data_IF_962132864173
#
_entry.id   IF_962132864173
#
_cell.length_a   1.000
_cell.length_b   1.000
_cell.length_c   1.000
_cell.angle_alpha   90.00
_cell.angle_beta   90.00
_cell.angle_gamma   90.00
#
_symmetry.space_group_name_H-M   'P 1'
#
loop_
_entity.id
_entity.type
_entity.pdbx_description
1 polymer ?
#
# COMPACT_ATOMS: atom_id res chain seq x y z
N UNK A 1 22.86 -15.53 -5.21
CA UNK A 1 21.33 -15.77 -5.18
C UNK A 1 20.60 -15.38 -6.20
N UNK A 2 19.48 -16.18 -6.34
CA UNK A 2 18.84 -15.35 -7.68
C UNK A 2 18.11 -13.74 -7.42
N UNK A 3 18.14 -12.89 -8.47
CA UNK A 3 16.92 -11.92 -8.42
C UNK A 3 16.27 -11.70 -9.33
N UNK A 4 15.39 -10.67 -9.38
CA UNK A 4 15.01 -10.10 -10.63
C UNK A 4 14.88 -8.67 -10.36
N UNK A 5 15.37 -7.99 -11.82
CA UNK A 5 16.39 -6.57 -12.25
C UNK A 5 16.11 -5.97 -13.51
N UNK A 6 16.75 -4.83 -13.84
CA UNK A 6 16.61 -4.44 -14.86
C UNK A 6 17.96 -3.51 -14.70
N UNK A 7 18.69 -3.22 -15.78
CA UNK A 7 19.64 -2.05 -16.33
C UNK A 7 19.29 -0.96 -17.11
N UNK A 8 18.13 -1.17 -17.62
CA UNK A 8 17.52 0.14 -18.49
C UNK A 8 15.57 0.64 -18.02
N UNK A 9 15.26 1.84 -17.85
CA UNK A 9 14.09 1.98 -17.34
C UNK A 9 13.38 1.91 -18.81
N UNK A 10 12.16 1.38 -18.63
CA UNK A 10 10.99 1.58 -20.05
C UNK A 10 10.09 0.74 -20.03
N UNK A 11 9.48 0.37 -20.83
CA UNK A 11 7.64 0.15 -20.77
C UNK A 11 7.82 -1.82 -20.41
N UNK A 12 6.83 -1.94 -20.02
CA UNK A 12 7.04 -3.72 -19.30
C UNK A 12 7.11 -4.58 -20.71
N UNK A 13 6.96 -4.15 -21.96
CA UNK A 13 6.74 -4.98 -22.96
C UNK A 13 8.02 -5.00 -23.61
N UNK A 14 9.36 -4.25 -23.23
CA UNK A 14 10.66 -4.39 -23.19
C UNK A 14 11.23 -6.02 -22.82
N UNK A 15 11.61 -6.75 -23.86
CA UNK A 15 12.19 -8.40 -23.21
C UNK A 15 13.21 -8.02 -21.83
N UNK A 16 13.65 -6.63 -21.82
CA UNK A 16 15.00 -6.38 -20.93
C UNK A 16 14.28 -5.67 -19.98
N UNK A 17 13.01 -5.20 -19.54
CA UNK A 17 12.05 -4.60 -18.70
C UNK A 17 12.42 -5.29 -17.67
N UNK A 18 12.63 -6.47 -17.55
CA UNK A 18 12.64 -7.53 -15.84
C UNK A 18 13.33 -8.43 -16.48
N UNK A 19 14.74 -8.86 -15.68
CA UNK A 19 15.49 -10.00 -16.45
C UNK A 19 15.57 -10.82 -15.09
N UNK A 20 15.93 -12.20 -15.20
CA UNK A 20 16.62 -13.06 -13.99
C UNK A 20 18.02 -12.65 -13.81
N UNK A 21 18.51 -12.70 -12.52
CA UNK A 21 19.39 -12.41 -12.38
C UNK A 21 20.41 -13.14 -11.22
N UNK A 22 21.53 -13.26 -11.35
CA UNK A 22 22.23 -13.72 -10.07
C UNK A 22 22.96 -12.37 -9.23
N UNK A 23 23.28 -12.24 -8.46
CA UNK A 23 23.94 -10.90 -7.43
C UNK A 23 24.74 -12.02 -5.95
N UNK A 24 25.50 -11.43 -5.59
CA UNK A 24 25.87 -12.16 -4.05
C UNK A 24 24.56 -11.52 -2.89
N UNK A 25 24.73 -12.53 -1.97
CA UNK A 25 24.44 -12.51 -0.84
C UNK A 25 24.70 -11.66 0.00
N UNK A 26 23.83 -10.69 0.09
CA UNK A 26 24.57 -9.26 1.46
C UNK A 26 24.45 -9.93 2.58
N UNK A 27 25.54 -8.78 3.19
CA UNK A 27 26.03 -8.81 4.12
C UNK A 27 25.38 -8.12 5.48
N UNK A 28 24.84 -8.93 6.45
CA UNK A 28 24.16 -8.12 7.79
C UNK A 28 25.00 -7.03 8.39
N UNK A 29 24.63 -6.04 9.13
CA UNK A 29 25.22 -4.94 10.25
C UNK A 29 24.01 -4.45 10.68
N UNK A 30 24.15 -3.73 12.00
CA UNK A 30 23.74 -2.74 12.16
C UNK A 30 22.21 -3.30 12.78
N UNK A 31 21.42 -2.66 12.26
CA UNK A 31 19.68 -3.02 12.39
C UNK A 31 19.26 -3.69 11.14
N UNK A 32 20.03 -4.17 10.39
CA UNK A 32 19.30 -4.89 9.50
C UNK A 32 19.16 -6.53 9.59
N UNK A 33 17.98 -6.81 9.22
CA UNK A 33 18.20 -8.18 9.18
C UNK A 33 18.19 -9.14 7.98
N UNK A 34 18.40 -10.25 7.46
CA UNK A 34 18.73 -10.63 6.25
C UNK A 34 17.11 -11.84 6.41
N UNK A 35 16.51 -11.53 5.62
CA UNK A 35 15.48 -12.21 5.19
C UNK A 35 15.10 -13.04 3.90
N UNK A 36 15.41 -14.55 3.90
CA UNK A 36 14.66 -15.50 3.00
C UNK A 36 13.47 -15.21 2.75
N UNK A 37 13.65 -14.77 1.54
CA UNK A 37 12.07 -13.98 0.48
C UNK A 37 11.31 -15.44 0.29
N UNK A 38 9.56 -15.91 0.95
CA UNK A 38 9.28 -16.82 0.77
C UNK A 38 7.96 -16.20 -0.58
N UNK A 39 7.56 -14.69 -0.27
CA UNK A 39 6.68 -14.39 -1.06
C UNK A 39 7.01 -12.73 -1.40
N UNK A 40 6.30 -12.28 -2.33
CA UNK A 40 6.60 -10.79 -2.70
C UNK A 40 5.00 -10.39 -2.96
N UNK A 41 5.00 -9.12 -3.15
CA UNK A 41 3.76 -8.41 -3.37
C UNK A 41 3.99 -7.19 -4.77
N UNK A 42 3.42 -7.16 -5.71
CA UNK A 42 3.70 -5.87 -6.70
C UNK A 42 2.85 -4.86 -6.30
N UNK A 43 3.02 -4.01 -6.19
CA UNK A 43 2.02 -2.50 -6.49
C UNK A 43 2.71 -1.44 -7.50
N UNK A 44 1.27 -0.19 -7.41
CA UNK A 44 2.26 0.89 -8.69
C UNK A 44 3.44 1.22 -8.58
N UNK A 45 4.09 1.31 -7.51
CA UNK A 45 5.29 2.19 -7.21
C UNK A 45 6.69 1.40 -7.88
N UNK A 46 6.16 -0.46 -8.19
CA UNK A 46 6.93 -0.68 -9.10
C UNK A 46 7.09 -0.76 -10.06
N UNK A 47 5.78 -0.27 -11.16
CA UNK A 47 6.32 -0.15 -12.50
C UNK A 47 6.58 0.75 -12.39
N UNK A 48 5.94 2.38 -12.18
CA UNK A 48 6.53 3.62 -11.84
C UNK A 48 8.12 3.45 -12.11
N UNK A 49 8.63 3.18 -10.90
CA UNK A 49 10.14 3.02 -10.97
C UNK A 49 11.04 2.63 -12.01
N UNK A 50 10.13 1.05 -12.39
CA UNK A 50 11.14 0.33 -13.49
C UNK A 50 10.56 1.02 -14.63
N UNK A 51 9.78 2.11 -15.11
CA UNK A 51 9.18 2.69 -16.47
C UNK A 51 10.17 3.88 -15.98
N UNK A 52 11.07 4.75 -14.97
CA UNK A 52 11.61 6.12 -15.35
C UNK A 52 12.84 6.05 -14.24
N UNK A 53 13.14 5.17 -13.56
CA UNK A 53 14.59 5.30 -12.96
C UNK A 53 15.09 4.65 -13.16
N UNK A 54 16.51 5.38 -13.55
CA UNK A 54 17.11 4.38 -14.34
C UNK A 54 18.32 3.80 -13.10
N UNK A 55 19.14 2.23 -12.24
CA UNK A 55 20.10 2.33 -11.56
C UNK A 55 21.43 2.93 -11.32
N UNK A 56 21.80 3.15 -10.80
CA UNK A 56 23.47 3.30 -10.76
C UNK A 56 24.01 2.91 -11.64
N UNK A 57 25.14 3.81 -11.89
CA UNK A 57 25.98 3.42 -13.36
C UNK A 57 26.86 2.00 -12.97
N UNK A 58 26.04 1.29 -14.19
CA UNK A 58 26.50 -0.33 -14.40
C UNK A 58 25.91 -1.75 -12.99
N UNK A 59 24.98 -0.60 -12.42
CA UNK A 59 24.11 -1.52 -12.03
C UNK A 59 22.97 -2.27 -11.86
N UNK A 60 22.28 -3.45 -11.18
CA UNK A 60 21.17 -4.07 -11.63
C UNK A 60 20.25 -3.40 -10.54
N UNK A 61 19.20 -2.67 -10.75
CA UNK A 61 17.94 -2.41 -10.16
C UNK A 61 16.74 -3.40 -9.98
N UNK A 62 16.71 -3.94 -8.59
CA UNK A 62 16.01 -4.87 -7.60
C UNK A 62 15.05 -4.52 -7.72
N UNK A 63 13.88 -4.38 -8.02
CA UNK A 63 12.49 -3.72 -7.56
C UNK A 63 12.35 -4.96 -6.01
N UNK A 64 10.70 -4.39 -5.48
CA UNK A 64 9.59 -5.07 -4.87
C UNK A 64 9.55 -4.55 -3.58
N UNK A 65 8.48 -4.30 -3.11
CA UNK A 65 8.37 -3.54 -1.64
C UNK A 65 7.15 -3.54 -0.90
N UNK A 66 7.21 -5.49 -0.85
CA UNK A 66 6.52 -6.20 -0.30
C UNK A 66 6.75 -7.39 -0.38
N UNK A 67 6.93 -7.65 0.95
CA UNK A 67 7.88 -9.24 1.08
C UNK A 67 6.71 -9.99 2.97
N UNK A 68 6.80 -11.32 2.48
CA UNK A 68 6.94 -12.52 3.92
C UNK A 68 8.20 -13.31 3.82
N UNK A 69 8.39 -13.59 4.83
CA UNK A 69 10.02 -14.29 4.72
C UNK A 69 10.41 -14.67 6.14
N UNK A 70 11.48 -15.34 6.13
CA UNK A 70 11.94 -16.15 7.53
C UNK A 70 13.55 -15.03 7.76
N UNK A 71 13.95 -14.59 8.84
CA UNK A 71 14.74 -14.27 9.10
C UNK A 71 15.57 -15.31 9.15
N UNK A 72 16.96 -14.85 8.38
CA UNK A 72 18.61 -15.80 8.45
C UNK A 72 19.12 -15.15 9.27
N UNK A 73 19.36 -13.99 9.17
CA UNK A 73 20.65 -13.27 10.03
C UNK A 73 20.06 -12.01 10.80
N UNK A 74 20.64 -11.23 11.60
CA UNK A 74 20.57 -10.66 12.45
C UNK A 74 21.68 -9.40 12.56
N UNK A 75 21.46 -8.36 12.84
CA UNK A 75 23.14 -7.31 12.65
C UNK A 75 23.02 -7.22 14.16
N UNK A 76 23.89 -6.65 14.89
CA UNK A 76 24.37 -6.38 15.86
C UNK A 76 23.46 -5.14 16.86
N UNK A 77 22.86 -4.92 16.56
CA UNK A 77 21.77 -3.52 16.88
C UNK A 77 20.27 -4.13 17.07
N UNK A 78 19.76 -5.14 16.64
CA UNK A 78 18.25 -5.89 16.19
C UNK A 78 18.02 -6.54 17.65
N UNK A 79 17.27 -6.41 18.41
CA UNK A 79 16.69 -7.01 19.65
C UNK A 79 15.65 -7.86 19.49
N UNK A 80 14.94 -7.09 18.55
CA UNK A 80 13.39 -7.97 18.97
C UNK A 80 13.26 -8.92 17.63
N UNK A 81 14.15 -9.30 16.74
CA UNK A 81 14.01 -10.53 16.42
C UNK A 81 15.21 -11.24 16.12
N UNK A 82 14.57 -13.08 15.81
CA UNK A 82 15.97 -13.58 16.06
C UNK A 82 15.86 -14.49 14.28
N UNK A 83 16.98 -15.33 14.40
CA UNK A 83 16.83 -16.67 13.28
C UNK A 83 16.03 -17.31 13.50
N UNK A 84 15.24 -17.15 12.44
CA UNK A 84 13.55 -18.51 12.31
C UNK A 84 12.23 -17.23 12.35
N UNK A 85 12.38 -16.27 12.53
CA UNK A 85 11.19 -15.60 12.56
C UNK A 85 10.78 -15.15 11.40
N UNK A 86 9.43 -15.63 11.61
CA UNK A 86 8.53 -15.13 10.18
C UNK A 86 7.92 -14.10 10.16
N UNK A 87 8.30 -12.75 9.53
CA UNK A 87 8.12 -11.81 9.20
C UNK A 87 7.59 -10.99 7.92
N UNK A 88 7.15 -10.37 7.80
CA UNK A 88 6.30 -9.48 7.01
C UNK A 88 6.83 -7.88 6.79
N UNK A 89 6.85 -7.07 5.46
CA UNK A 89 7.46 -5.85 5.22
C UNK A 89 7.05 -4.73 4.25
N UNK A 90 7.62 -3.50 3.90
CA UNK A 90 7.21 -3.34 3.07
C UNK A 90 8.57 -3.25 2.36
N UNK A 91 9.55 -2.48 3.50
CA UNK A 91 11.05 -2.56 2.86
C UNK A 91 10.93 -0.80 2.72
N UNK A 92 11.93 -0.30 2.19
CA UNK A 92 12.46 1.03 2.01
C UNK A 92 12.54 1.41 0.19
N UNK A 93 12.16 2.43 -0.09
CA UNK A 93 12.70 2.44 -1.74
C UNK A 93 13.56 2.82 -1.91
N UNK A 94 14.40 3.63 -0.89
CA UNK A 94 15.85 4.11 -1.38
C UNK A 94 16.68 2.85 -1.09
N UNK A 95 16.30 1.73 -1.24
CA UNK A 95 17.78 0.07 -0.86
C UNK A 95 16.93 -0.77 -1.88
N UNK A 96 18.05 -1.94 -2.21
CA UNK A 96 17.43 -3.01 -3.16
C UNK A 96 16.08 -3.50 -2.62
N UNK A 97 15.62 -3.52 -3.29
CA UNK A 97 14.11 -4.46 -3.33
C UNK A 97 13.49 -5.74 -3.51
N UNK A 98 12.73 -6.24 -3.35
CA UNK A 98 12.81 -7.64 -2.39
C UNK A 98 12.54 -8.68 -3.33
N UNK A 99 12.52 -8.71 -4.69
CA UNK A 99 12.70 -9.37 -6.32
C UNK A 99 13.70 -9.68 -6.18
N UNK A 100 14.16 -10.97 -4.79
CA UNK A 100 15.39 -11.39 -4.50
C UNK A 100 15.29 -12.18 -3.23
N UNK A 101 16.02 -13.80 -3.60
CA UNK A 101 15.81 -14.73 -2.94
C UNK A 101 16.36 -14.46 -1.18
N UNK A 102 17.13 -13.64 -1.17
CA UNK A 102 17.32 -12.43 0.07
C UNK A 102 17.27 -11.40 0.29
N UNK A 103 16.99 -10.75 1.20
CA UNK A 103 16.69 -9.23 1.31
C UNK A 103 17.45 -9.01 2.38
N UNK A 104 18.00 -7.85 2.61
CA UNK A 104 18.15 -6.67 3.61
C UNK A 104 17.20 -5.72 3.63
N UNK A 105 16.74 -5.69 5.35
CA UNK A 105 15.74 -5.07 5.70
C UNK A 105 15.80 -4.76 6.95
N UNK A 106 15.89 -3.05 7.72
CA UNK A 106 16.00 -2.89 8.80
C UNK A 106 14.55 -2.99 9.78
N UNK A 107 15.38 -3.66 10.69
CA UNK A 107 14.59 -4.42 11.35
C UNK A 107 13.53 -3.15 12.30
N UNK A 108 13.44 -2.07 12.17
CA UNK A 108 12.50 -1.19 12.60
C UNK A 108 11.44 -1.08 12.00
N UNK A 109 11.17 -1.42 10.68
CA UNK A 109 10.10 -1.18 9.79
C UNK A 109 9.04 -2.77 9.02
N UNK A 110 10.09 -3.71 10.00
CA UNK A 110 9.93 -5.04 9.72
C UNK A 110 8.17 -5.37 10.82
N UNK A 111 7.15 -5.88 10.59
CA UNK A 111 6.22 -6.48 11.65
C UNK A 111 6.54 -8.04 11.81
N UNK A 112 6.04 -8.85 12.68
CA UNK A 112 5.86 -10.44 12.53
C UNK A 112 4.44 -10.83 11.73
N UNK A 113 4.78 -11.77 10.66
CA UNK A 113 3.92 -12.57 9.75
C UNK A 113 2.70 -13.14 10.66
N UNK A 114 1.36 -12.32 10.63
CA UNK A 114 0.04 -13.15 10.95
C UNK A 114 0.31 -14.69 10.71
N UNK A 115 0.26 -15.10 11.84
CA UNK A 115 0.58 -16.56 12.29
C UNK A 115 -0.58 -17.32 11.43
N UNK A 116 -2.20 -16.73 11.04
CA UNK A 116 -2.93 -17.31 9.82
C UNK A 116 -2.78 -17.40 8.95
N UNK A 117 -2.35 -16.20 8.08
CA UNK A 117 -1.80 -15.92 6.72
C UNK A 117 -0.73 -17.34 6.46
N UNK A 118 -0.88 -17.81 5.08
CA UNK A 118 0.21 -17.94 4.09
C UNK A 118 1.10 -17.36 3.46
N UNK A 119 2.30 -17.63 3.03
CA UNK A 119 2.91 -15.96 2.89
C UNK A 119 2.90 -15.64 1.79
N UNK A 120 1.78 -15.92 0.56
CA UNK A 120 1.64 -15.28 -0.34
C UNK A 120 0.38 -13.89 0.17
N UNK A 121 -0.67 -14.24 0.58
CA UNK A 121 -1.51 -13.33 1.57
C UNK A 121 -0.56 -12.54 2.80
N UNK A 122 0.10 -12.90 3.44
CA UNK A 122 0.85 -11.89 4.33
C UNK A 122 1.87 -11.01 3.33
N UNK A 123 2.35 -11.39 2.27
CA UNK A 123 3.12 -10.69 1.48
C UNK A 123 1.95 -9.63 0.60
N UNK A 124 1.08 -9.51 0.72
CA UNK A 124 -0.18 -8.70 0.26
C UNK A 124 -0.73 -7.32 0.79
N UNK A 125 -0.27 -7.46 2.17
CA UNK A 125 -0.78 -6.62 3.56
C UNK A 125 -0.06 -5.55 3.32
N UNK A 126 1.71 -5.70 3.90
CA UNK A 126 2.79 -4.25 4.29
C UNK A 126 2.56 -3.05 3.51
N UNK A 127 2.44 -2.52 2.29
CA UNK A 127 2.75 -1.47 1.64
C UNK A 127 1.24 -0.78 1.83
N UNK A 128 0.16 -1.63 1.53
CA UNK A 128 -1.63 -0.98 1.59
C UNK A 128 -1.84 -0.94 2.97
N UNK A 129 -1.22 -1.86 4.04
CA UNK A 129 -1.86 -1.56 4.94
C UNK A 129 -1.13 -0.43 5.55
N UNK A 130 -0.04 -0.10 5.65
CA UNK A 130 1.16 1.02 6.10
C UNK A 130 0.79 2.11 5.65
N UNK A 131 0.53 2.40 4.16
CA UNK A 131 -0.57 4.10 3.80
C UNK A 131 -1.70 3.71 3.79
N UNK A 132 -2.60 2.86 4.26
CA UNK A 132 -4.01 3.09 4.56
C UNK A 132 -3.86 3.59 6.12
N UNK A 133 -2.96 2.98 6.95
CA UNK A 133 -2.46 3.23 8.54
C UNK A 133 -2.61 4.50 8.47
N UNK A 134 -1.25 4.76 7.93
CA UNK A 134 -0.44 6.57 7.97
C UNK A 134 -1.68 7.42 7.79
N UNK A 135 -2.21 7.39 6.22
CA UNK A 135 -3.39 8.39 6.01
C UNK A 135 -4.44 8.39 6.61
N UNK A 136 -5.01 7.47 7.59
CA UNK A 136 -6.32 7.25 8.37
C UNK A 136 -5.46 8.34 10.09
N UNK A 137 -4.50 7.42 10.40
CA UNK A 137 -4.26 8.14 11.88
C UNK A 137 -3.15 9.40 11.98
N UNK A 138 -1.99 9.31 10.92
CA UNK A 138 -1.31 10.11 10.68
C UNK A 138 -1.64 11.60 10.45
N UNK A 139 -2.46 11.50 8.91
CA UNK A 139 -2.60 12.41 8.60
C UNK A 139 -4.49 12.82 8.28
N UNK A 140 -5.25 12.35 8.21
CA UNK A 140 -6.10 12.21 8.64
C UNK A 140 -6.75 12.88 10.01
N UNK A 141 -6.03 12.09 11.16
CA UNK A 141 -6.49 12.04 12.28
C UNK A 141 -7.93 11.60 12.70
N UNK A 142 -8.17 10.42 11.83
CA UNK A 142 -9.77 10.57 12.27
C UNK A 142 -10.30 10.10 13.50
N UNK A 143 -9.24 9.93 14.80
CA UNK A 143 -9.93 10.13 15.66
C UNK A 143 -10.31 11.46 16.30
N UNK A 144 -10.12 12.56 15.65
CA UNK A 144 -10.76 13.62 16.06
C UNK A 144 -11.79 14.47 15.15
N UNK A 145 -12.91 14.67 15.89
CA UNK A 145 -13.99 14.80 14.83
C UNK A 145 -14.12 16.11 14.56
N UNK A 146 -14.53 16.26 13.37
CA UNK A 146 -14.81 17.74 12.39
C UNK A 146 -15.98 18.25 13.02
N UNK A 147 -16.28 19.04 13.69
CA UNK A 147 -17.48 19.72 14.10
C UNK A 147 -18.38 20.33 12.91
N UNK A 148 -19.92 19.66 12.90
CA UNK A 148 -20.65 19.73 12.05
C UNK A 148 -20.65 18.47 10.96
N UNK A 149 -19.95 18.39 10.58
CA UNK A 149 -19.79 17.33 9.89
C UNK A 149 -20.18 15.79 10.03
N UNK A 150 -20.56 15.13 8.88
CA UNK A 150 -20.93 13.45 9.08
C UNK A 150 -19.62 12.89 9.74
N UNK A 151 -20.41 11.95 10.27
CA UNK A 151 -18.95 10.60 11.48
C UNK A 151 -18.70 9.68 9.82
N UNK A 152 -18.03 9.90 8.88
CA UNK A 152 -17.77 9.15 7.40
C UNK A 152 -16.38 9.89 7.22
N UNK A 153 -15.92 8.59 6.22
CA UNK A 153 -14.70 8.49 5.26
C UNK A 153 -15.43 8.33 4.16
N UNK A 154 -15.12 8.99 3.14
CA UNK A 154 -15.24 8.85 1.81
C UNK A 154 -13.59 8.10 1.14
N UNK A 155 -13.74 6.62 1.10
CA UNK A 155 -12.47 6.31 0.30
C UNK A 155 -12.72 5.82 -1.33
N UNK A 156 -11.76 6.43 -1.75
CA UNK A 156 -11.98 6.81 -3.26
C UNK A 156 -10.84 5.78 -3.83
N UNK A 157 -11.55 4.98 -4.81
CA UNK A 157 -10.55 3.74 -5.02
C UNK A 157 -10.79 2.03 -4.36
N UNK A 158 -12.18 1.91 -3.56
CA UNK A 158 -12.16 0.87 -2.68
C UNK A 158 -11.80 -0.09 -3.10
N UNK A 159 -11.87 -0.73 -4.29
CA UNK A 159 -11.64 -1.91 -4.83
C UNK A 159 -9.60 -2.60 -5.44
N UNK A 160 -9.11 -1.00 -5.30
CA UNK A 160 -7.84 -1.16 -5.74
C UNK A 160 -6.79 -1.92 -4.11
N UNK A 161 -5.43 -1.98 -3.97
CA UNK A 161 -4.68 -2.98 -3.39
C UNK A 161 -4.96 -1.62 -2.00
N UNK A 162 -4.80 -0.39 -1.51
CA UNK A 162 -4.89 0.47 -0.59
C UNK A 162 -6.47 0.74 0.17
N UNK A 163 -7.22 0.72 -1.26
CA UNK A 163 -8.65 0.97 -0.83
C UNK A 163 -9.53 -0.23 0.29
N UNK A 164 -9.19 -1.40 -0.32
CA UNK A 164 -9.20 -2.45 0.06
C UNK A 164 -9.09 -3.11 1.47
N UNK A 165 -7.86 -2.69 2.35
CA UNK A 165 -7.26 -3.03 3.52
C UNK A 165 -7.76 -1.76 3.68
N UNK A 166 -7.92 -0.11 3.64
CA UNK A 166 -8.50 0.95 4.14
C UNK A 166 -9.96 0.79 4.39
N UNK A 167 -11.02 0.24 3.47
CA UNK A 167 -12.40 0.13 4.05
C UNK A 167 -12.02 -0.94 5.70
N UNK A 168 -11.56 -2.30 5.48
CA UNK A 168 -11.04 -3.07 7.07
C UNK A 168 -11.03 -2.34 7.92
N UNK A 169 -9.28 -1.22 7.95
CA UNK A 169 -8.78 -0.82 8.79
C UNK A 169 -10.43 0.29 9.23
N UNK A 170 -10.61 1.24 8.49
CA UNK A 170 -11.53 2.53 9.05
C UNK A 170 -12.28 1.11 9.57
N UNK A 171 -13.38 0.04 9.41
CA UNK A 171 -14.08 -0.81 9.92
C UNK A 171 -14.51 -0.73 11.20
N UNK A 172 -12.79 -1.54 11.64
CA UNK A 172 -12.10 -1.96 12.77
C UNK A 172 -11.57 -1.56 13.76
N UNK A 173 -10.99 -0.71 12.95
CA UNK A 173 -10.73 0.39 14.34
C UNK A 173 -10.97 2.43 14.44
N UNK A 174 -12.28 2.44 14.09
CA UNK A 174 -13.14 3.33 14.36
C UNK A 174 -14.70 3.38 14.35
N UNK A 175 -15.48 4.19 14.31
CA UNK A 175 -16.76 4.13 14.18
C UNK A 175 -17.42 5.36 12.92
N UNK A 176 -16.71 4.99 11.58
CA UNK A 176 -16.97 6.20 11.06
C UNK A 176 -17.85 5.45 10.09
N UNK A 177 -18.90 5.72 9.61
CA UNK A 177 -19.91 5.61 8.12
C UNK A 177 -18.65 5.46 7.55
N UNK A 178 -18.25 4.31 6.79
CA UNK A 178 -17.47 3.97 5.46
C UNK A 178 -17.92 4.19 3.93
N UNK A 179 -17.57 4.82 3.30
CA UNK A 179 -18.20 5.24 2.20
C UNK A 179 -17.51 5.16 0.78
N UNK A 180 -17.11 4.05 0.16
CA UNK A 180 -16.63 3.72 -1.11
C UNK A 180 -16.66 4.08 -2.62
N UNK A 181 -16.19 4.05 -3.27
CA UNK A 181 -16.02 4.04 -5.05
C UNK A 181 -16.01 2.71 -5.50
N UNK A 182 -16.88 2.45 -5.97
CA UNK A 182 -16.38 0.92 -7.35
C UNK A 182 -17.46 1.23 -8.45
N UNK A 183 -17.13 0.75 -9.71
CA UNK A 183 -18.23 1.30 -10.74
C UNK A 183 -18.49 0.03 -11.76
N UNK A 184 -18.02 -1.18 -11.58
CA UNK A 184 -18.30 -2.21 -11.34
C UNK A 184 -18.77 -3.41 -11.17
N UNK A 185 -19.69 -4.05 -11.32
CA UNK A 185 -20.24 -5.18 -10.43
C UNK A 185 -19.78 -5.89 -9.64
N UNK A 186 -18.90 -6.96 -9.96
CA UNK A 186 -17.79 -7.68 -8.91
C UNK A 186 -16.69 -6.95 -8.11
N UNK A 187 -16.57 -5.25 -8.27
CA UNK A 187 -16.02 -4.55 -7.68
C UNK A 187 -17.07 -3.77 -6.07
N UNK A 188 -17.93 -3.94 -6.83
CA UNK A 188 -19.01 -3.65 -5.85
C UNK A 188 -19.45 -4.27 -5.08
N UNK A 189 -19.39 -6.05 -5.11
CA UNK A 189 -19.70 -6.64 -4.54
C UNK A 189 -18.15 -7.18 -3.29
N UNK A 190 -17.38 -7.12 -3.97
CA UNK A 190 -16.07 -6.95 -3.08
C UNK A 190 -15.73 -5.99 -2.39
N UNK A 191 -16.33 -4.64 -2.30
CA UNK A 191 -16.10 -3.80 -1.24
C UNK A 191 -16.74 -3.68 -0.50
N UNK A 192 -18.08 -4.26 -0.76
CA UNK A 192 -19.64 -4.56 0.36
C UNK A 192 -18.70 -5.57 1.59
N UNK A 193 -18.08 -6.55 0.42
CA UNK A 193 -17.82 -7.85 1.57
C UNK A 193 -16.45 -7.53 2.02
N UNK A 194 -15.89 -6.31 2.12
CA UNK A 194 -15.04 -5.84 2.76
C UNK A 194 -15.63 -4.47 4.05
N UNK A 195 -16.56 -4.23 3.92
CA UNK A 195 -17.52 -4.07 5.10
C UNK A 195 -17.99 -2.67 4.39
N UNK A 196 -17.52 -1.94 3.58
CA UNK A 196 -17.83 -0.94 2.92
C UNK A 196 -19.93 -0.86 3.52
N UNK A 197 -20.02 0.40 4.31
CA UNK A 197 -21.49 1.07 4.26
C UNK A 197 -22.34 1.44 3.36
N UNK A 198 -21.11 1.80 2.43
CA UNK A 198 -21.83 2.91 1.13
C UNK A 198 -21.15 2.71 -0.21
N UNK A 199 -21.28 2.36 -1.08
CA UNK A 199 -20.88 2.22 -2.47
C UNK A 199 -21.78 3.25 -3.44
N UNK A 200 -20.73 4.02 -3.98
CA UNK A 200 -20.82 5.02 -5.29
C UNK A 200 -20.19 4.92 -6.33
N UNK A 201 -20.64 5.17 -7.33
CA UNK A 201 -19.83 4.76 -8.30
C UNK A 201 -18.88 6.36 -9.06
N UNK A 202 -18.20 5.89 -9.99
CA UNK A 202 -16.85 6.77 -9.81
C UNK A 202 -16.73 7.47 -10.98
N UNK A 203 -17.94 6.80 -11.92
CA UNK A 203 -17.70 7.47 -13.05
C UNK A 203 -18.84 8.40 -13.45
N UNK A 204 -19.51 8.71 -12.37
CA UNK A 204 -20.42 9.54 -12.17
C UNK A 204 -20.04 10.67 -11.44
N UNK A 205 -20.78 11.94 -10.79
CA UNK A 205 -20.54 13.05 -9.98
C UNK A 205 -20.31 12.42 -8.56
N UNK A 206 -19.70 12.24 -7.71
CA UNK A 206 -19.39 11.80 -6.47
C UNK A 206 -20.31 12.78 -5.62
N UNK A 207 -19.90 14.46 -6.18
CA UNK A 207 -20.58 14.93 -5.03
C UNK A 207 -22.00 14.51 -4.50
N UNK A 208 -22.98 14.49 -6.07
CA UNK A 208 -24.55 14.81 -6.06
C UNK A 208 -25.10 12.81 -5.33
N UNK A 209 -23.72 11.92 -5.20
CA UNK A 209 -24.37 10.70 -5.07
C UNK A 209 -23.81 10.35 -3.76
N UNK A 210 -23.27 11.58 -2.99
CA UNK A 210 -23.23 11.71 -1.62
C UNK A 210 -24.12 12.41 -0.78
N UNK A 211 -24.93 13.44 -1.66
CA UNK A 211 -25.56 13.91 -1.41
C UNK A 211 -27.28 13.04 -1.48
N UNK A 212 -27.26 12.38 -2.13
CA UNK A 212 -28.18 11.45 -2.18
C UNK A 212 -28.70 10.29 -0.84
N UNK A 213 -26.66 9.80 -0.40
CA UNK A 213 -26.84 9.31 0.66
C UNK A 213 -27.73 9.54 1.96
N UNK A 214 -27.92 10.98 2.12
CA UNK A 214 -28.73 11.70 3.36
C UNK A 214 -27.92 11.89 4.70
N UNK A 215 -26.16 11.23 4.81
CA UNK A 215 -25.78 11.42 5.44
C UNK A 215 -25.00 12.77 6.41
N UNK A 216 -25.32 13.25 4.98
CA UNK A 216 -24.54 14.74 5.77
C UNK A 216 -22.84 14.51 4.69
N UNK A 217 -22.39 16.11 5.06
CA UNK A 217 -21.01 15.86 4.23
C UNK A 217 -20.14 15.66 5.13
N UNK A 218 -19.66 14.37 4.38
CA UNK A 218 -17.97 13.58 4.89
C UNK A 218 -17.36 14.07 5.78
N UNK A 219 -16.70 13.67 6.85
CA UNK A 219 -15.39 14.77 7.68
C UNK A 219 -13.97 14.41 6.95
N UNK A 220 -13.51 13.35 6.08
CA UNK A 220 -12.80 12.45 5.82
C UNK A 220 -12.78 12.07 4.24
N UNK A 221 -11.76 12.18 3.79
CA UNK A 221 -11.28 12.00 2.59
C UNK A 221 -10.56 11.44 1.75
N UNK A 222 -10.26 9.96 1.59
CA UNK A 222 -8.97 9.33 1.43
C UNK A 222 -9.08 9.08 -0.09
N UNK A 223 -8.11 9.45 -0.52
CA UNK A 223 -8.41 9.07 -2.13
C UNK A 223 -7.05 8.48 -2.57
N UNK A 224 -6.91 7.60 -3.27
CA UNK A 224 -6.09 5.77 -3.47
C UNK A 224 -5.62 6.39 -4.90
N UNK A 225 -6.49 6.94 -6.03
CA UNK A 225 -6.42 7.15 -7.29
C UNK A 225 -7.20 8.06 -8.23
N UNK A 226 -6.64 8.62 -9.17
CA UNK A 226 -7.14 9.12 -10.32
C UNK A 226 -8.42 10.54 -9.73
N UNK A 227 -7.09 11.25 -8.53
CA UNK A 227 -7.94 12.08 -7.54
C UNK A 227 -7.46 13.35 -8.17
N UNK A 228 -6.74 13.34 -9.63
CA UNK A 228 -6.98 14.71 -10.37
C UNK A 228 -8.16 14.76 -11.17
N UNK A 229 -9.20 13.54 -11.15
CA UNK A 229 -10.25 13.16 -11.90
C UNK A 229 -11.37 13.88 -10.78
N UNK A 230 -11.33 13.70 -9.51
CA UNK A 230 -12.38 13.71 -8.23
C UNK A 230 -12.03 14.76 -7.86
N UNK A 231 -11.19 15.86 -8.19
CA UNK A 231 -10.51 16.94 -6.89
C UNK A 231 -11.66 17.86 -6.77
N UNK A 232 -12.65 18.33 -7.91
CA UNK A 232 -13.70 19.04 -8.11
C UNK A 232 -14.83 18.76 -6.86
N UNK A 233 -15.25 17.41 -7.38
CA UNK A 233 -16.23 16.66 -6.43
C UNK A 233 -15.85 16.35 -5.04
N UNK A 234 -14.87 16.21 -5.20
CA UNK A 234 -14.36 16.35 -3.55
C UNK A 234 -14.58 17.54 -2.76
N UNK A 235 -13.49 19.23 -3.63
CA UNK A 235 -13.78 19.54 -2.55
C UNK A 235 -15.29 20.48 -2.59
N UNK A 236 -16.33 20.02 -3.71
CA UNK A 236 -17.94 20.10 -3.03
C UNK A 236 -18.40 19.23 -2.09
N UNK A 237 -18.21 17.96 -1.77
CA UNK A 237 -18.65 16.91 -1.00
C UNK A 237 -17.98 16.91 0.21
N UNK A 238 -16.82 17.14 0.65
CA UNK A 238 -16.25 17.29 1.89
C UNK A 238 -16.62 18.56 3.14
N UNK A 239 -16.94 18.39 4.01
CA UNK A 239 -17.35 19.24 5.06
C UNK A 239 -16.39 20.08 5.07
N UNK A 240 -17.22 21.35 5.78
CA UNK A 240 -16.13 22.23 6.38
C UNK A 240 -14.99 22.32 6.96
N UNK A 241 -13.94 22.13 7.09
CA UNK A 241 -12.64 22.01 8.27
C UNK A 241 -12.24 20.48 7.90
N UNK A 242 -13.17 19.84 6.88
CA UNK A 242 -12.73 18.42 6.56
C UNK A 242 -11.34 18.42 6.40
N UNK A 243 -10.98 16.85 6.12
CA UNK A 243 -9.38 16.57 6.14
C UNK A 243 -9.67 15.72 4.69
N UNK A 244 -8.30 15.99 3.77
CA UNK A 244 -8.36 15.24 2.58
C UNK A 244 -7.08 14.52 2.79
N UNK A 245 -6.83 13.23 2.41
CA UNK A 245 -5.83 12.83 2.38
C UNK A 245 -5.51 12.01 0.58
N UNK A 246 -4.10 12.11 0.14
CA UNK A 246 -4.27 11.42 -0.99
C UNK A 246 -3.02 10.81 -1.65
N UNK A 247 -2.38 9.24 -2.11
CA UNK A 247 -1.28 8.58 -2.30
C UNK A 247 -0.83 8.61 -3.97
N UNK A 248 -2.03 9.44 -4.42
CA UNK A 248 -1.12 9.56 -5.90
C UNK A 248 -0.55 10.71 -6.69
N UNK A 249 -0.16 10.60 -7.52
CA UNK A 249 0.80 11.51 -8.18
C UNK A 249 -0.06 12.42 -9.53
N UNK A 250 -1.17 13.42 -9.15
CA UNK A 250 -1.86 13.96 -10.06
C UNK A 250 -0.75 14.91 -10.62
N UNK A 251 -1.24 15.38 -11.80
CA UNK A 251 -0.14 15.93 -12.77
C UNK A 251 -1.19 17.53 -12.67
N UNK A 252 -2.25 17.73 -12.05
CA UNK A 252 -2.63 18.97 -11.83
C UNK A 252 -3.57 18.72 -10.49
N UNK A 253 -3.54 19.94 -9.64
CA UNK A 253 -4.53 19.91 -8.38
C UNK A 253 -4.41 21.18 -7.63
N UNK A 254 -5.50 21.65 -7.94
CA UNK A 254 -6.01 23.02 -7.52
C UNK A 254 -6.59 23.02 -5.68
N UNK A 255 -5.60 23.27 -5.02
CA UNK A 255 -5.63 23.57 -3.88
C UNK A 255 -6.66 24.97 -3.41
N UNK A 256 -7.01 25.76 -4.50
CA UNK A 256 -7.93 26.98 -4.26
C UNK A 256 -9.38 26.60 -3.93
N UNK A 257 -9.80 25.22 -4.18
CA UNK A 257 -10.72 24.90 -4.08
C UNK A 257 -11.46 24.71 -2.94
N UNK A 258 -9.72 24.05 -1.93
CA UNK A 258 -10.62 24.04 -1.04
C UNK A 258 -10.41 24.82 0.25
N UNK A 259 -9.91 25.91 0.12
CA UNK A 259 -10.24 27.59 0.57
C UNK A 259 -11.22 27.47 1.66
N UNK A 260 -12.57 27.92 0.53
CA UNK A 260 -13.04 28.14 1.40
C UNK A 260 -14.08 27.36 2.27
N UNK A 261 -13.74 26.34 2.65
CA UNK A 261 -14.31 25.31 3.18
C UNK A 261 -12.58 25.18 4.79
N UNK A 262 -11.69 25.75 4.32
CA UNK A 262 -10.46 25.43 5.35
C UNK A 262 -10.15 24.03 5.05
N UNK A 263 -10.58 23.46 4.06
CA UNK A 263 -9.82 21.76 4.08
C UNK A 263 -8.26 21.41 4.40
N UNK A 264 -8.42 20.51 5.19
CA UNK A 264 -6.58 20.47 5.53
C UNK A 264 -6.34 18.80 4.27
N UNK A 265 -4.97 19.31 4.02
CA UNK A 265 -4.90 18.20 2.34
C UNK A 265 -3.29 17.79 3.12
N UNK A 266 -3.46 16.43 2.99
CA UNK A 266 -2.55 15.91 3.55
C UNK A 266 -1.69 14.63 1.86
N UNK A 267 -0.81 14.79 1.82
CA UNK A 267 0.02 13.97 0.83
C UNK A 267 0.88 12.50 1.52
N UNK A 268 0.41 11.59 1.62
CA UNK A 268 0.67 10.50 2.29
C UNK A 268 1.63 9.25 1.64
N UNK A 269 2.61 9.43 1.98
CA UNK A 269 3.82 8.19 1.25
C UNK A 269 4.62 7.60 2.69
N UNK A 270 4.19 6.45 2.85
CA UNK A 270 4.68 5.03 3.77
C UNK A 270 6.05 5.26 3.60
N UNK A 271 6.85 5.38 2.52
CA UNK A 271 8.06 5.68 2.14
C UNK A 271 8.79 6.35 3.20
N UNK A 272 8.16 7.77 3.49
CA UNK A 272 8.75 8.99 4.36
C UNK A 272 9.75 8.64 5.35
N UNK A 273 9.18 7.51 6.18
CA UNK A 273 9.56 7.44 7.75
C UNK A 273 11.14 6.46 7.03
N UNK A 274 11.01 5.53 6.34
CA UNK A 274 12.28 4.99 6.06
C UNK A 274 13.03 5.76 4.88
N UNK A 275 12.75 6.58 4.13
CA UNK A 275 13.66 7.40 3.28
C UNK A 275 14.12 8.66 4.19
N UNK A 276 14.04 9.31 5.02
CA UNK A 276 14.61 10.14 6.06
C UNK A 276 14.61 9.77 7.03
N UNK A 277 14.57 8.29 7.80
CA UNK A 277 15.72 7.74 8.73
C UNK A 277 14.63 8.85 9.62
N UNK A 278 13.73 9.08 10.28
CA UNK A 278 12.59 9.93 11.07
C UNK A 278 12.92 9.16 12.23
N UNK A 279 12.35 9.73 13.35
CA UNK A 279 12.64 9.57 14.52
C UNK A 279 11.95 8.12 15.20
N UNK A 280 10.50 8.61 14.34
CA UNK A 280 9.43 7.28 14.33
C UNK A 280 9.28 6.24 13.56
N UNK A 281 10.32 5.90 12.82
CA UNK A 281 10.72 5.15 11.66
C UNK A 281 10.22 3.31 12.31
N UNK A 282 10.62 3.07 13.71
CA UNK A 282 10.06 2.24 14.46
C UNK A 282 8.38 1.85 14.20
N UNK A 283 7.65 3.17 14.45
CA UNK A 283 6.31 3.08 14.57
C UNK A 283 5.72 1.89 12.63
N UNK A 284 6.57 1.98 11.91
CA UNK A 284 6.09 0.98 10.61
C UNK A 284 5.82 -0.52 10.93
N UNK A 285 6.59 -0.73 12.02
CA UNK A 285 7.16 -2.30 12.54
C UNK A 285 6.13 -2.58 13.43
N UNK A 286 5.40 -1.48 14.26
CA UNK A 286 4.50 -1.36 15.14
C UNK A 286 2.97 -1.88 14.89
N UNK A 287 2.67 -0.56 13.75
CA UNK A 287 1.71 -0.67 12.85
C UNK A 287 1.63 -2.39 11.90
N UNK A 288 2.34 -2.53 11.46
CA UNK A 288 2.26 -3.77 10.98
C UNK A 288 1.98 -5.02 12.32
N UNK A 289 2.47 -5.27 13.27
CA UNK A 289 1.94 -6.49 14.14
C UNK A 289 0.88 -5.92 14.76
N UNK A 290 0.54 -4.71 14.87
CA UNK A 290 -0.88 -4.30 15.38
C UNK A 290 -2.00 -4.98 14.26
N UNK A 291 -1.45 -4.92 12.88
CA UNK A 291 -2.26 -5.34 11.50
C UNK A 291 -2.36 -6.94 11.81
N UNK A 292 -0.93 -7.75 12.05
CA UNK A 292 -1.05 -8.71 12.39
C UNK A 292 -1.71 -9.53 13.04
N UNK A 293 -2.61 -8.71 14.25
CA UNK A 293 -3.50 -9.22 15.75
C UNK A 293 -4.65 -9.00 15.10
N UNK A 294 -4.98 -8.35 14.20
CA UNK A 294 -6.33 -7.58 13.69
C UNK A 294 -6.74 -8.95 12.49
N UNK A 295 -5.69 -9.58 11.67
CA UNK A 295 -5.74 -10.30 10.64
C UNK A 295 -5.59 -12.04 11.45
N UNK A 296 -5.15 -11.92 12.51
CA UNK A 296 -4.91 -13.04 13.40
C UNK A 296 -6.43 -13.62 14.10
N UNK A 297 -6.82 -12.13 14.51
CA UNK A 297 -8.04 -12.26 15.45
C UNK A 297 -9.67 -12.25 14.38
N UNK A 298 -9.36 -12.31 13.02
CA UNK A 298 -10.11 -12.23 11.78
C UNK A 298 -11.11 -11.08 11.67
N UNK A 299 -10.55 -9.97 11.87
CA UNK A 299 -10.94 -8.94 12.12
C UNK A 299 -11.13 -8.44 10.42
N UNK A 300 -9.39 -8.77 9.91
CA UNK A 300 -9.21 -8.14 8.59
C UNK A 300 -8.66 -9.61 7.79
N UNK A 301 -9.16 -9.56 6.52
CA UNK A 301 -8.88 -10.68 5.83
C UNK A 301 -8.08 -10.44 4.95
N UNK A 302 -7.12 -11.56 4.37
CA UNK A 302 -6.06 -10.87 3.20
C UNK A 302 -7.04 -9.87 2.11
N UNK A 303 -6.41 -9.37 1.36
CA UNK A 303 -6.90 -8.72 0.13
C UNK A 303 -5.97 -9.17 -1.17
N UNK A 304 -5.28 -10.43 -1.50
CA UNK A 304 -5.08 -10.83 -1.65
C UNK A 304 -5.99 -11.89 -3.41
N UNK A 305 -6.10 -11.62 -4.44
CA UNK A 305 -6.95 -12.04 -5.05
C UNK A 305 -6.55 -13.08 -6.13
N UNK A 306 -4.61 -12.94 -6.56
CA UNK A 306 -3.96 -13.16 -7.76
C UNK A 306 -2.98 -14.08 -6.88
N UNK A 307 -2.41 -15.07 -7.31
CA UNK A 307 -0.67 -15.95 -7.09
C UNK A 307 -0.06 -15.93 -8.26
N UNK A 308 1.02 -16.01 -8.45
CA UNK A 308 1.59 -16.43 -9.49
C UNK A 308 3.10 -17.31 -8.87
N UNK A 309 3.56 -18.29 -9.38
CA UNK A 309 4.87 -18.63 -9.06
C UNK A 309 5.57 -19.72 -10.06
N UNK A 310 6.64 -19.56 -10.34
CA UNK A 310 8.16 -19.21 -9.46
C UNK A 310 7.68 -17.50 -9.21
N UNK A 311 8.74 -16.74 -8.71
CA UNK A 311 9.28 -15.77 -8.36
C UNK A 311 10.22 -15.48 -9.28
N UNK A 312 9.63 -14.54 -10.53
CA UNK A 312 10.82 -14.91 -11.90
C UNK A 312 10.37 -13.54 -12.85
N UNK A 313 11.45 -13.17 -13.94
CA UNK A 313 11.40 -11.80 -14.73
C UNK A 313 9.85 -12.47 -15.41
N UNK A 314 9.80 -13.63 -15.44
CA UNK A 314 8.25 -13.57 -16.75
C UNK A 314 7.20 -13.47 -16.02
N UNK A 315 7.16 -13.89 -14.55
CA UNK A 315 6.18 -13.91 -14.48
C UNK A 315 5.47 -12.34 -13.63
N UNK A 316 6.74 -11.90 -12.72
CA UNK A 316 6.66 -10.43 -12.53
C UNK A 316 5.99 -9.52 -13.97
N UNK A 317 6.66 -9.27 -14.58
CA UNK A 317 6.44 -9.06 -16.28
C UNK A 317 4.96 -8.73 -16.40
N UNK A 318 4.44 -9.88 -15.70
CA UNK A 318 2.68 -10.64 -16.07
C UNK A 318 1.92 -9.73 -14.86
N UNK A 319 2.90 -9.78 -13.92
CA UNK A 319 1.97 -8.78 -12.62
C UNK A 319 2.13 -7.41 -12.83
N UNK A 320 3.57 -7.26 -13.24
CA UNK A 320 3.69 -5.46 -13.78
C UNK A 320 2.55 -5.06 -14.77
N UNK A 321 2.21 -5.82 -16.02
CA UNK A 321 1.57 -5.69 -17.05
C UNK A 321 -0.46 -5.65 -16.52
N UNK A 322 -0.35 -6.82 -15.50
CA UNK A 322 -1.58 -6.43 -14.78
C UNK A 322 -2.12 -5.18 -14.19
N UNK A 323 -0.85 -4.56 -13.30
CA UNK A 323 -1.36 -3.73 -12.16
C UNK A 323 -1.39 -2.64 -13.10
N UNK A 324 -0.88 -2.53 -14.13
CA UNK A 324 -0.66 -0.98 -15.09
C UNK A 324 -1.67 -0.97 -15.70
N UNK A 325 -2.60 -1.91 -15.93
CA UNK A 325 -4.14 -1.72 -16.74
C UNK A 325 -4.91 -0.85 -15.42
N UNK A 326 -4.56 -0.56 -14.56
CA UNK A 326 -5.65 -0.01 -13.73
C UNK A 326 -7.04 -0.36 -13.03
N UNK A 327 -7.07 -1.61 -13.49
CA UNK A 327 -8.51 -2.72 -13.14
C UNK A 327 -8.33 -3.79 -12.31
N UNK A 328 -6.98 -3.66 -11.89
CA UNK A 328 -7.15 -4.84 -10.86
C UNK A 328 -7.44 -4.76 -9.79
N UNK A 329 -8.25 -5.71 -8.99
CA UNK A 329 -8.93 -5.84 -7.78
C UNK A 329 -8.27 -6.36 -6.91
N UNK A 330 -7.89 -6.07 -5.56
CA UNK A 330 -6.88 -6.31 -4.58
C UNK A 330 -5.64 -6.26 -5.03
N UNK A 331 -4.71 -7.62 -4.48
CA UNK A 331 -3.60 -7.56 -4.76
C UNK A 331 -3.07 -8.91 -5.45
N UNK A 332 -1.97 -8.82 -5.99
CA UNK A 332 -1.12 -9.99 -6.79
C UNK A 332 -0.31 -10.25 -5.86
N UNK A 333 0.34 -11.24 -5.76
CA UNK A 333 1.37 -11.95 -5.15
C UNK A 333 2.01 -12.76 -6.09
N UNK A 334 3.74 -12.56 -5.69
CA UNK A 334 4.53 -14.09 -6.20
C UNK A 334 5.29 -14.92 -5.17
N UNK A 335 5.34 -16.25 -5.36
CA UNK A 335 5.95 -16.98 -4.38
C UNK A 335 6.78 -17.80 -4.73
N UNK A 336 7.89 -18.62 -3.77
CA UNK A 336 9.07 -19.52 -4.35
C UNK A 336 9.70 -18.86 -5.39
N UNK A 337 11.15 -19.47 -5.24
CA UNK A 337 12.40 -18.75 -6.33
C UNK A 337 12.78 -20.23 -7.47
#
# INVERSE_FOLDING_TARGET
MKAVGYKVPGPIALDTALVDIDLPRPVVAGYDILVEVKAVSVNPVDYKIRSSTPPADGDWKVLGWDAAGIVREVGSDVTQFATGDAVYYAGSITRTGTNAEFHLVDARIVGRKPASLNWAEAAALPLTGLAAWEAMFDRLDVAKTVPGAASAILIVGGAGGVGSIAIQIARQCTDLIVITTASRPETEEWVRGLGAHHVIDHSRPLAAQIAELGIGAPAFVFSTTHTEQHVADIAELIAPQGRFALIDDPTSFDIMLFKDKAVSIHHELMFTRSIYGTPDMSEQGEILDALAVLVDDGKIRTTLTRTLSPINAANLKTAHALIETGTTTGKIALEGF
#
